data_IF_967411906413
#
_entry.id   IF_967411906413
#
_cell.length_a   1.000
_cell.length_b   1.000
_cell.length_c   1.000
_cell.angle_alpha   90.00
_cell.angle_beta   90.00
_cell.angle_gamma   90.00
#
_symmetry.space_group_name_H-M   'P 1'
#
loop_
_entity.id
_entity.type
_entity.pdbx_description
1 polymer ?
#
# COMPACT_ATOMS: atom_id res chain seq x y z
N UNK A 1 9.52 6.50 -10.16
CA UNK A 1 8.61 6.83 -11.43
C UNK A 1 8.34 8.78 -10.77
N UNK A 2 8.63 9.08 -11.98
CA UNK A 2 8.47 10.72 -11.41
C UNK A 2 6.89 11.18 -12.02
N UNK A 3 6.78 12.21 -10.83
CA UNK A 3 5.48 13.00 -11.30
C UNK A 3 5.45 14.53 -11.42
N UNK A 4 4.69 15.21 -11.88
CA UNK A 4 5.06 17.01 -11.78
C UNK A 4 3.81 17.17 -10.76
N UNK A 5 4.45 18.22 -9.78
CA UNK A 5 3.47 18.54 -8.95
C UNK A 5 3.30 20.16 -8.72
N UNK A 6 3.03 21.14 -8.17
CA UNK A 6 2.90 22.26 -7.73
C UNK A 6 3.21 22.85 -6.08
N UNK A 7 4.10 23.43 -5.56
CA UNK A 7 4.33 23.56 -4.48
C UNK A 7 3.38 24.36 -4.10
N UNK A 8 2.36 24.19 -3.14
CA UNK A 8 1.17 24.58 -1.86
C UNK A 8 1.70 25.43 -1.24
N UNK A 9 2.74 25.00 0.04
CA UNK A 9 2.79 25.42 1.31
C UNK A 9 4.23 25.11 1.36
N UNK A 10 4.94 25.22 1.92
CA UNK A 10 6.55 25.59 2.84
C UNK A 10 6.53 25.52 4.43
N UNK A 11 6.86 24.41 4.68
CA UNK A 11 7.45 24.73 5.87
C UNK A 11 8.66 23.97 6.30
N UNK A 12 9.95 25.68 6.87
CA UNK A 12 11.30 25.05 6.81
C UNK A 12 11.58 24.41 5.60
N UNK A 13 12.16 22.65 6.13
CA UNK A 13 12.66 22.00 5.58
C UNK A 13 11.49 21.12 4.73
N UNK A 14 10.46 21.39 4.36
CA UNK A 14 9.33 20.48 4.20
C UNK A 14 8.50 21.42 3.17
N UNK A 15 8.21 20.92 2.10
CA UNK A 15 7.37 21.41 1.31
C UNK A 15 6.11 20.13 1.25
N UNK A 16 4.59 21.08 1.32
CA UNK A 16 3.79 20.33 0.85
C UNK A 16 3.68 20.75 -0.77
N UNK A 17 3.28 19.57 -1.73
CA UNK A 17 3.80 19.63 -3.07
C UNK A 17 1.55 18.89 -3.59
N UNK A 18 1.17 19.89 -4.27
CA UNK A 18 0.01 19.12 -4.85
C UNK A 18 0.02 18.49 -6.17
N UNK A 19 0.19 17.30 -6.16
CA UNK A 19 0.48 16.42 -7.13
C UNK A 19 -0.74 16.11 -8.02
N UNK A 20 -0.85 16.30 -8.84
CA UNK A 20 -2.14 16.04 -9.93
C UNK A 20 -1.52 14.48 -10.36
N UNK A 21 -2.17 13.63 -9.51
CA UNK A 21 -1.65 12.19 -9.95
C UNK A 21 -2.31 11.85 -11.61
N UNK A 22 -1.74 12.32 -12.42
CA UNK A 22 -1.29 12.69 -14.37
C UNK A 22 -1.70 10.54 -14.32
N UNK A 23 -1.11 10.11 -13.54
CA UNK A 23 -1.40 8.42 -14.19
C UNK A 23 -2.98 8.26 -13.43
N UNK A 24 -3.46 8.04 -14.46
CA UNK A 24 -4.77 7.60 -14.20
C UNK A 24 -4.90 5.65 -13.24
N UNK A 25 -3.81 4.85 -13.72
CA UNK A 25 -3.75 3.96 -13.26
C UNK A 25 -3.60 3.96 -11.30
N UNK A 26 -3.07 4.83 -10.87
CA UNK A 26 -2.72 5.60 -9.48
C UNK A 26 -4.28 6.06 -9.16
N UNK A 27 -5.10 6.93 -10.03
CA UNK A 27 -6.10 6.74 -9.56
C UNK A 27 -7.67 5.85 -8.91
N UNK A 28 -7.36 5.06 -9.67
CA UNK A 28 -8.14 3.57 -9.20
C UNK A 28 -7.36 2.51 -9.14
N UNK A 29 -5.92 2.48 -8.44
CA UNK A 29 -5.83 1.97 -7.71
C UNK A 29 -6.23 1.54 -6.18
N UNK A 30 -6.31 0.17 -6.35
CA UNK A 30 -6.89 -0.15 -4.75
C UNK A 30 -5.97 0.18 -3.35
N UNK A 31 -4.69 0.31 -3.84
CA UNK A 31 -3.60 0.61 -2.54
C UNK A 31 -3.33 1.84 -2.56
N UNK A 32 -3.85 2.76 -3.43
CA UNK A 32 -3.74 4.12 -3.19
C UNK A 32 -3.69 5.29 -1.95
N UNK A 33 -4.40 3.96 -1.22
CA UNK A 33 -4.46 4.49 0.63
C UNK A 33 -2.78 4.13 1.40
N UNK A 34 -2.43 3.30 0.60
CA UNK A 34 -0.99 2.74 1.06
C UNK A 34 0.03 3.70 0.36
N UNK A 35 -0.01 4.18 -0.57
CA UNK A 35 0.64 4.95 -1.62
C UNK A 35 0.50 6.33 -1.52
N UNK A 36 -0.18 7.48 -0.80
CA UNK A 36 -1.18 8.72 -0.76
C UNK A 36 -1.31 9.08 0.63
N UNK A 37 -1.13 8.01 1.23
CA UNK A 37 -1.82 8.25 3.13
C UNK A 37 -3.10 8.39 3.16
N UNK A 38 -3.80 8.09 4.21
CA UNK A 38 -5.05 7.93 4.48
C UNK A 38 -5.52 9.44 4.26
N UNK A 39 -5.03 10.33 4.57
CA UNK A 39 -5.56 11.76 5.19
C UNK A 39 -5.76 12.74 4.28
N UNK A 40 -4.91 13.01 2.92
CA UNK A 40 -5.13 14.31 1.99
C UNK A 40 -6.04 14.02 0.92
N UNK A 41 -7.19 14.13 0.78
CA UNK A 41 -8.38 14.69 -0.09
C UNK A 41 -8.22 14.99 -1.18
N UNK A 42 -7.02 16.21 -2.01
CA UNK A 42 -6.10 16.71 -2.68
C UNK A 42 -5.10 16.17 -3.56
N UNK A 43 -4.37 15.18 -2.84
CA UNK A 43 -3.40 14.37 -3.39
C UNK A 43 -1.91 15.64 -2.93
N UNK A 44 -2.40 15.98 -1.67
CA UNK A 44 -1.20 16.91 -1.23
C UNK A 44 0.02 15.63 -0.78
N UNK A 45 1.30 15.96 -1.25
CA UNK A 45 2.35 14.85 -0.54
C UNK A 45 3.70 15.74 0.19
N UNK A 46 3.73 15.82 1.23
CA UNK A 46 4.78 16.41 2.45
C UNK A 46 6.39 15.71 1.78
N UNK A 47 7.38 16.56 1.35
CA UNK A 47 8.39 16.04 0.82
C UNK A 47 9.35 17.00 0.94
N UNK A 48 10.83 16.50 1.76
CA UNK A 48 11.69 17.40 2.07
C UNK A 48 12.58 18.48 0.86
N UNK A 49 12.22 19.62 0.97
CA UNK A 49 12.54 20.69 0.63
C UNK A 49 13.85 21.39 0.37
N UNK A 50 15.08 19.86 -0.03
CA UNK A 50 16.44 20.31 -0.03
C UNK A 50 16.46 21.52 -1.27
N UNK A 51 15.84 21.82 -2.05
CA UNK A 51 15.70 23.34 -3.35
C UNK A 51 15.11 23.88 -3.17
N UNK A 52 14.59 24.61 -2.02
CA UNK A 52 14.43 25.79 -0.99
C UNK A 52 13.16 26.24 -2.37
N UNK A 53 12.40 25.58 -2.88
CA UNK A 53 11.26 25.44 -3.49
C UNK A 53 10.08 26.86 -3.04
N UNK A 54 9.58 27.47 -3.99
CA UNK A 54 8.58 28.11 -3.21
C UNK A 54 7.19 28.11 -3.50
N UNK A 55 6.48 28.59 -2.81
CA UNK A 55 4.80 28.23 -3.48
C UNK A 55 4.22 28.64 -4.60
N UNK A 56 3.57 27.64 -5.70
CA UNK A 56 3.62 28.48 -6.89
C UNK A 56 4.52 27.84 -7.81
N UNK A 57 5.83 27.12 -7.45
CA UNK A 57 6.85 26.60 -8.22
C UNK A 57 6.33 25.26 -8.67
N UNK A 58 6.59 24.98 -10.14
CA UNK A 58 6.51 23.62 -10.96
C UNK A 58 7.68 22.60 -10.34
N UNK A 59 7.36 21.92 -9.37
CA UNK A 59 8.47 20.76 -9.12
C UNK A 59 8.14 18.95 -9.71
N UNK A 60 9.05 18.75 -9.93
CA UNK A 60 9.51 16.84 -10.60
C UNK A 60 9.44 16.23 -8.72
N UNK A 61 8.40 15.60 -8.65
CA UNK A 61 8.68 14.42 -7.44
C UNK A 61 8.61 12.98 -7.78
N UNK A 62 10.00 12.84 -7.45
CA UNK A 62 10.20 11.00 -7.88
C UNK A 62 10.37 10.29 -6.65
N UNK A 63 9.48 9.09 -6.79
CA UNK A 63 9.02 8.25 -5.45
C UNK A 63 10.03 6.79 -5.74
N UNK A 64 11.31 6.63 -5.06
CA UNK A 64 12.16 5.98 -5.31
C UNK A 64 11.60 4.49 -5.30
N UNK A 65 12.35 3.60 -6.66
CA UNK A 65 11.13 2.24 -6.77
C UNK A 65 11.41 1.46 -5.78
N UNK A 66 12.71 1.64 -5.09
CA UNK A 66 13.33 0.52 -4.06
C UNK A 66 12.11 0.92 -2.70
N UNK A 67 11.39 1.65 -2.79
CA UNK A 67 10.53 1.72 -1.25
C UNK A 67 8.65 0.98 -1.92
N UNK A 68 8.80 0.71 -3.13
CA UNK A 68 7.81 0.77 -4.03
C UNK A 68 7.58 -0.44 -4.30
N UNK A 69 9.14 -1.18 -4.34
CA UNK A 69 8.85 -2.61 -4.49
C UNK A 69 9.43 -3.23 -3.01
N UNK A 70 9.53 -2.47 -2.23
CA UNK A 70 9.61 -3.13 -0.50
C UNK A 70 8.01 -3.01 -0.21
N UNK A 71 7.67 -2.15 0.07
CA UNK A 71 5.72 -2.32 -0.06
C UNK A 71 5.10 -3.74 -1.13
N UNK A 72 5.38 -3.53 -2.07
CA UNK A 72 4.95 -4.83 -2.78
C UNK A 72 5.39 -5.99 -2.04
N UNK A 73 6.05 -6.12 -1.91
CA UNK A 73 6.82 -7.97 -1.27
C UNK A 73 7.19 -8.00 0.27
N UNK A 74 6.50 -7.14 1.03
CA UNK A 74 5.29 -6.80 2.12
C UNK A 74 4.01 -7.15 2.08
N UNK A 75 3.17 -6.12 0.76
CA UNK A 75 1.50 -6.80 1.08
C UNK A 75 1.95 -8.34 0.48
N UNK A 76 1.76 -8.38 -1.28
CA UNK A 76 2.09 -10.06 -1.29
C UNK A 76 2.63 -10.99 -1.03
N UNK A 77 4.18 -10.55 -0.37
CA UNK A 77 5.04 -11.53 0.63
C UNK A 77 4.05 -12.21 1.84
N UNK A 78 3.26 -11.43 2.47
CA UNK A 78 2.34 -11.55 3.78
C UNK A 78 0.96 -12.11 3.19
N UNK A 79 0.34 -11.78 2.05
CA UNK A 79 -0.79 -12.93 1.32
C UNK A 79 -0.23 -14.00 1.52
N UNK A 80 1.09 -14.42 0.49
CA UNK A 80 1.39 -15.46 0.47
C UNK A 80 1.75 -16.64 1.77
N UNK A 81 2.15 -15.90 2.62
CA UNK A 81 2.53 -16.54 3.87
C UNK A 81 1.70 -16.81 4.67
N UNK A 82 0.62 -15.79 4.54
CA UNK A 82 -0.89 -16.09 5.71
C UNK A 82 -1.99 -17.27 4.55
N UNK A 83 -1.47 -17.44 3.23
CA UNK A 83 -2.35 -18.49 2.36
C UNK A 83 -1.88 -19.74 3.03
N UNK A 84 -0.71 -19.94 2.83
CA UNK A 84 0.44 -21.10 3.25
C UNK A 84 -0.07 -21.35 4.46
N UNK A 85 -0.18 -20.53 5.46
CA UNK A 85 -0.10 -20.95 6.85
C UNK A 85 -2.11 -21.81 6.87
N UNK A 86 -2.89 -20.33 6.20
CA UNK A 86 -4.03 -20.69 6.65
C UNK A 86 -4.77 -22.49 5.93
N UNK A 87 -3.60 -22.78 5.06
CA UNK A 87 -4.26 -24.19 4.60
C UNK A 87 -3.25 -25.43 5.35
N UNK A 88 -1.97 -24.90 5.62
CA UNK A 88 -1.59 -25.89 6.46
C UNK A 88 -2.23 -26.10 7.95
N UNK A 89 -2.55 -24.68 8.79
CA UNK A 89 -3.35 -25.20 9.80
C UNK A 89 -4.81 -25.67 9.56
N UNK A 90 -5.46 -25.70 8.43
CA UNK A 90 -6.89 -26.16 8.31
C UNK A 90 -6.77 -27.31 8.00
N UNK A 91 -5.41 -27.71 7.39
CA UNK A 91 -5.67 -29.34 7.29
C UNK A 91 -4.92 -30.03 8.34
N UNK A 92 -4.16 -29.37 9.28
CA UNK A 92 -4.03 -29.66 10.46
C UNK A 92 -5.26 -30.18 11.83
N UNK A 93 -5.93 -29.11 11.86
CA UNK A 93 -7.24 -28.99 12.61
C UNK A 93 -8.46 -29.62 12.16
N UNK A 94 -8.33 -30.53 10.80
CA UNK A 94 -8.87 -30.88 10.12
C UNK A 94 -9.62 -32.20 10.81
N UNK A 95 -8.63 -33.35 11.40
CA UNK A 95 -8.66 -34.04 12.37
C UNK A 95 -9.83 -33.83 13.71
N UNK A 96 -9.62 -32.70 14.31
CA UNK A 96 -10.53 -32.33 14.94
C UNK A 96 -11.90 -31.85 14.52
N UNK A 97 -12.56 -31.61 13.33
CA UNK A 97 -13.49 -30.92 13.35
C UNK A 97 -14.45 -32.25 12.34
N UNK A 98 -15.77 -31.74 12.24
CA UNK A 98 -16.09 -33.54 11.59
C UNK A 98 -16.30 -33.02 10.37
N UNK A 99 -15.78 -31.84 9.48
CA UNK A 99 -15.45 -31.89 7.94
C UNK A 99 -14.58 -32.64 7.30
N UNK A 100 -14.84 -32.71 5.73
CA UNK A 100 -13.64 -33.56 5.44
C UNK A 100 -12.18 -32.41 5.48
N UNK A 101 -10.91 -32.71 5.14
CA UNK A 101 -9.86 -32.46 5.05
C UNK A 101 -9.76 -31.15 4.27
N UNK A 102 -10.57 -31.46 2.98
CA UNK A 102 -10.74 -30.32 1.69
C UNK A 102 -11.51 -29.39 2.16
N UNK A 103 -12.80 -29.57 2.65
CA UNK A 103 -13.05 -27.96 3.38
C UNK A 103 -12.77 -27.38 4.06
N UNK A 104 -11.82 -28.07 5.05
CA UNK A 104 -11.47 -27.54 6.65
C UNK A 104 -10.53 -26.59 5.99
N UNK A 105 -9.14 -26.88 4.96
CA UNK A 105 -8.17 -26.48 4.31
C UNK A 105 -9.00 -25.05 3.84
N UNK A 106 -10.19 -25.15 2.70
CA UNK A 106 -10.54 -24.19 2.01
C UNK A 106 -11.02 -23.19 3.03
N UNK A 107 -11.95 -23.13 4.13
CA UNK A 107 -12.35 -22.49 5.66
C UNK A 107 -10.80 -21.56 6.09
N UNK A 108 -9.57 -22.54 6.11
CA UNK A 108 -8.74 -21.87 6.89
C UNK A 108 -7.89 -20.84 5.88
N UNK A 109 -7.63 -21.32 4.79
CA UNK A 109 -7.59 -20.20 3.61
C UNK A 109 -8.25 -19.30 3.88
N UNK A 110 -9.45 -19.19 3.60
CA UNK A 110 -10.08 -18.25 3.53
C UNK A 110 -10.36 -17.03 4.98
N UNK A 111 -10.10 -17.42 6.00
CA UNK A 111 -10.06 -16.96 7.14
C UNK A 111 -8.76 -16.47 7.27
N UNK A 112 -7.42 -16.75 6.86
CA UNK A 112 -6.16 -16.04 6.48
C UNK A 112 -5.87 -15.01 6.23
N UNK A 113 -6.93 -15.20 4.46
CA UNK A 113 -6.75 -13.90 4.05
C UNK A 113 -7.86 -12.88 4.35
N UNK A 114 -8.80 -12.95 4.82
CA UNK A 114 -9.29 -11.83 5.53
C UNK A 114 -8.72 -11.42 6.69
N UNK A 115 -7.99 -11.92 7.55
CA UNK A 115 -7.22 -11.43 8.86
C UNK A 115 -5.91 -10.61 7.98
N UNK A 116 -5.19 -11.44 6.75
CA UNK A 116 -4.22 -10.79 6.43
C UNK A 116 -4.82 -9.60 5.47
N UNK A 117 -5.64 -9.36 5.48
CA UNK A 117 -6.47 -8.34 4.63
C UNK A 117 -6.64 -6.80 5.55
N UNK A 118 -7.51 -7.89 6.66
CA UNK A 118 -7.31 -6.47 7.83
C UNK A 118 -6.55 -6.06 8.56
N UNK A 119 -5.12 -6.61 8.30
CA UNK A 119 -3.92 -5.92 8.80
C UNK A 119 -2.81 -5.60 8.33
N UNK A 120 -3.55 -5.33 7.17
CA UNK A 120 -2.66 -4.61 6.30
C UNK A 120 -3.42 -3.40 5.53
#
# INVERSE_FOLDING_TARGET
>A
MKDKGIVVTTEEDMAQVEVQCFIESCQNCSAKSLCIGQNQSKGLLTARNPLRAYPGDEVEIEIPDTKYSRALILLFGSLLVASLLGIALGSLLSPLLPFTSSVSSLLGLLFALIIAGIVL
#
